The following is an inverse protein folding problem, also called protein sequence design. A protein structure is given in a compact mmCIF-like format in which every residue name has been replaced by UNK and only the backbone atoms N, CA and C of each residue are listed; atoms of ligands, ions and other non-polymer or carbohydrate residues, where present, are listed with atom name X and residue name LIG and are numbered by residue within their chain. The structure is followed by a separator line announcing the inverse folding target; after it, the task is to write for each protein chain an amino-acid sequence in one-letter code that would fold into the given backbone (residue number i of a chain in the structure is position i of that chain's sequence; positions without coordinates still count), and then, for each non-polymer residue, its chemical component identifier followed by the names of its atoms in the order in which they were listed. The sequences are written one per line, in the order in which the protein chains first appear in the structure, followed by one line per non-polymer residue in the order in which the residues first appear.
data_IF_468510613184
#
_entry.id   IF_468510613184
#
_cell.length_a   1.000
_cell.length_b   1.000
_cell.length_c   1.000
_cell.angle_alpha   90.00
_cell.angle_beta   90.00
_cell.angle_gamma   90.00
#
_symmetry.space_group_name_H-M   'P 1'
#
loop_
_entity.id
_entity.type
_entity.pdbx_description
1 polymer ?
#
# COMPACT_ATOMS: atom_id res chain seq x y z
N UNK A 1 11.93 -26.08 -36.26
CA UNK A 1 11.59 -26.35 -35.16
C UNK A 1 11.07 -25.21 -34.52
N UNK A 2 9.37 -24.84 -34.06
CA UNK A 2 9.26 -23.09 -33.36
C UNK A 2 9.51 -23.62 -32.24
N UNK A 3 10.43 -22.96 -31.14
CA UNK A 3 10.07 -23.22 -29.92
C UNK A 3 9.72 -21.78 -29.06
N UNK A 4 8.26 -22.11 -28.77
CA UNK A 4 8.00 -20.77 -28.20
C UNK A 4 7.84 -20.14 -27.01
N UNK A 5 8.09 -19.26 -27.07
CA UNK A 5 8.39 -18.42 -25.61
C UNK A 5 7.35 -17.88 -24.92
N UNK A 6 7.46 -18.78 -23.84
CA UNK A 6 6.25 -18.79 -23.32
C UNK A 6 6.84 -17.11 -22.27
N UNK A 7 6.06 -16.53 -22.36
CA UNK A 7 5.95 -15.09 -21.59
C UNK A 7 6.62 -15.25 -20.24
N UNK A 8 7.01 -15.11 -19.10
CA UNK A 8 6.79 -15.17 -17.41
C UNK A 8 5.72 -14.27 -17.67
N UNK A 9 4.60 -14.91 -17.44
CA UNK A 9 3.45 -13.97 -16.59
C UNK A 9 3.82 -13.89 -15.49
N UNK A 10 4.75 -12.69 -15.59
CA UNK A 10 4.56 -11.32 -14.25
C UNK A 10 3.37 -11.60 -13.39
N UNK A 11 3.25 -11.98 -12.80
CA UNK A 11 2.29 -12.20 -11.95
C UNK A 11 2.97 -10.74 -11.03
N UNK A 12 2.70 -9.91 -11.15
CA UNK A 12 2.14 -8.61 -10.56
C UNK A 12 0.41 -9.31 -9.72
N UNK A 13 1.34 -10.16 -8.77
CA UNK A 13 0.21 -9.92 -7.41
C UNK A 13 -0.37 -8.66 -7.60
N UNK A 14 -1.78 -8.12 -7.65
CA UNK A 14 -1.98 -6.73 -7.15
C UNK A 14 -1.76 -7.07 -5.80
N UNK A 15 -0.82 -6.97 -5.18
CA UNK A 15 -0.72 -6.83 -3.58
C UNK A 15 -1.88 -5.71 -4.20
N UNK A 16 -3.28 -5.60 -3.21
CA UNK A 16 -3.84 -4.83 -3.38
C UNK A 16 -3.50 -4.13 -2.57
N UNK A 17 -3.57 -2.89 -3.27
CA UNK A 17 -2.69 -1.65 -2.64
C UNK A 17 -3.90 -1.50 -0.96
N UNK A 18 -3.52 -1.92 -0.11
CA UNK A 18 -4.71 -1.63 1.04
C UNK A 18 -4.75 -0.06 0.72
N UNK A 19 -5.92 0.59 0.60
CA UNK A 19 -6.07 2.21 0.77
C UNK A 19 -7.26 2.21 2.22
N UNK A 20 -7.06 3.39 2.65
CA UNK A 20 -7.92 3.57 4.07
C UNK A 20 -7.93 5.10 3.65
N UNK A 21 -9.01 5.57 3.68
CA UNK A 21 -9.53 6.26 3.91
C UNK A 21 -8.91 7.75 5.19
N UNK A 22 -8.53 8.73 5.42
CA UNK A 22 -8.43 9.76 6.61
C UNK A 22 -9.52 9.54 7.54
N UNK A 23 -10.04 8.84 9.01
CA UNK A 23 -10.42 8.71 9.34
C UNK A 23 -11.68 7.62 9.77
N UNK A 24 -10.81 6.39 8.96
CA UNK A 24 -11.15 4.84 8.77
C UNK A 24 -10.04 4.23 9.71
N UNK A 25 -10.80 3.54 10.08
CA UNK A 25 -9.82 2.22 10.75
C UNK A 25 -9.06 1.47 9.83
N UNK A 26 -7.62 1.60 10.49
CA UNK A 26 -7.04 0.92 9.57
C UNK A 26 -6.96 -0.60 9.30
N UNK A 27 -7.01 -1.56 8.40
CA UNK A 27 -7.40 -2.97 8.21
C UNK A 27 -6.11 -3.67 8.40
N UNK A 28 -5.07 -3.16 8.82
CA UNK A 28 -4.00 -4.07 8.82
C UNK A 28 -2.58 -3.32 9.14
N UNK A 29 -1.29 -3.74 10.44
CA UNK A 29 -0.73 -2.95 10.96
C UNK A 29 0.72 -2.73 9.38
N UNK A 30 1.42 -1.97 9.51
CA UNK A 30 1.95 -1.38 8.36
C UNK A 30 3.00 -0.12 8.49
N UNK A 31 3.08 0.01 6.88
CA UNK A 31 3.81 1.63 7.08
C UNK A 31 2.73 1.81 5.57
N UNK A 32 2.06 2.95 5.82
CA UNK A 32 0.99 3.93 5.24
C UNK A 32 1.77 5.00 4.57
N UNK A 33 1.93 5.20 4.06
CA UNK A 33 2.23 6.75 2.53
C UNK A 33 0.95 7.30 2.39
N UNK A 34 0.38 8.59 2.43
CA UNK A 34 -0.65 9.17 1.74
C UNK A 34 -0.30 9.32 0.19
N UNK A 35 -1.11 9.43 -0.13
CA UNK A 35 -1.64 9.22 -1.83
C UNK A 35 -1.16 10.49 -2.45
N UNK A 36 0.11 10.26 -2.71
CA UNK A 36 0.79 11.32 -3.43
C UNK A 36 2.38 11.81 -2.97
N UNK A 37 2.67 11.72 -1.38
CA UNK A 37 3.56 11.77 -0.72
C UNK A 37 4.48 10.22 -0.31
N UNK A 38 4.88 9.35 -0.98
CA UNK A 38 5.67 8.00 -0.57
C UNK A 38 6.37 8.46 0.52
N UNK A 39 7.14 9.66 0.58
CA UNK A 39 8.21 9.88 1.44
C UNK A 39 7.65 10.11 2.94
N UNK A 40 6.69 10.35 2.85
CA UNK A 40 5.98 10.56 4.48
C UNK A 40 5.07 9.55 4.93
N UNK A 41 5.79 8.33 4.79
CA UNK A 41 5.33 7.09 5.39
C UNK A 41 5.34 6.97 6.54
N UNK A 42 4.03 6.82 7.59
CA UNK A 42 4.16 6.86 8.85
C UNK A 42 3.83 4.82 9.38
N UNK A 43 4.28 4.35 10.24
CA UNK A 43 4.08 3.36 10.64
C UNK A 43 2.55 3.58 11.42
N UNK A 44 1.12 2.57 11.12
CA UNK A 44 0.10 2.96 11.30
C UNK A 44 -0.05 1.08 12.03
N UNK A 45 -0.91 0.75 13.38
CA UNK A 45 -1.29 -0.58 13.62
C UNK A 45 -2.50 -0.29 13.29
N UNK A 46 -3.09 -1.47 13.29
CA UNK A 46 -4.59 -2.47 12.64
C UNK A 46 -5.78 -1.70 14.12
N UNK A 47 -6.53 -1.31 13.23
CA UNK A 47 -7.53 -0.63 14.29
C UNK A 47 -7.12 1.04 14.73
N UNK A 48 -5.69 1.57 14.21
CA UNK A 48 -5.66 2.67 14.46
C UNK A 48 -6.37 3.73 13.80
N UNK A 49 -7.12 4.59 13.89
CA UNK A 49 -7.63 6.07 12.96
C UNK A 49 -6.56 6.25 12.35
N UNK A 50 -7.02 6.58 11.14
CA UNK A 50 -5.58 7.05 9.70
C UNK A 50 -6.37 9.19 9.91
N UNK A 51 -5.04 9.19 10.69
CA UNK A 51 -5.02 10.73 10.69
C UNK A 51 -5.12 11.40 9.35
N UNK A 52 -5.87 13.13 9.48
CA UNK A 52 -5.51 13.85 8.03
C UNK A 52 -3.83 14.44 7.87
N UNK A 53 -3.72 14.92 6.74
CA UNK A 53 -2.57 14.63 6.23
C UNK A 53 -2.48 16.28 5.81
N UNK A 54 -2.33 17.44 6.79
CA UNK A 54 -1.76 19.16 6.62
C UNK A 54 -3.53 19.55 6.75
N UNK A 55 -4.25 18.67 7.63
CA UNK A 55 -5.93 19.65 7.49
C UNK A 55 -6.38 18.92 6.41
N UNK A 56 -5.89 18.22 5.63
CA UNK A 56 -6.78 17.87 4.56
C UNK A 56 -6.89 16.36 4.49
N UNK A 57 -8.33 15.72 4.33
CA UNK A 57 -8.46 14.24 4.26
C UNK A 57 -7.95 13.33 3.24
N UNK A 58 -6.59 12.81 3.44
CA UNK A 58 -5.79 12.22 2.46
C UNK A 58 -6.58 10.63 2.44
N UNK A 59 -6.06 9.91 1.09
CA UNK A 59 -5.94 8.83 1.11
C UNK A 59 -4.63 7.80 1.26
N UNK A 60 -5.00 6.89 2.79
CA UNK A 60 -3.23 6.13 3.32
C UNK A 60 -3.24 5.20 1.95
N UNK A 61 -2.32 4.97 1.60
CA UNK A 61 -1.84 3.30 0.94
C UNK A 61 -0.86 2.81 1.46
N UNK A 62 -1.36 1.55 2.07
CA UNK A 62 -0.40 0.47 2.51
C UNK A 62 0.87 0.52 1.66
N UNK A 63 2.41 0.75 1.68
CA UNK A 63 3.39 0.69 0.99
C UNK A 63 3.87 -0.91 1.61
N UNK A 64 3.75 -1.44 0.35
CA UNK A 64 4.19 -3.48 0.14
C UNK A 64 5.19 -3.25 1.26
N UNK A 65 4.68 -4.46 2.16
CA UNK A 65 6.01 -4.73 3.09
C UNK A 65 7.21 -5.48 1.91
N UNK A 66 8.22 -4.88 1.82
CA UNK A 66 9.09 -5.49 1.46
C UNK A 66 10.08 -6.44 1.83
N UNK A 67 8.78 -7.91 1.93
CA UNK A 67 8.93 -8.92 1.98
C UNK A 67 10.82 -9.29 1.74
N UNK A 68 11.35 -9.06 2.80
CA UNK A 68 12.66 -9.28 3.10
C UNK A 68 12.66 -11.00 2.97
N UNK A 69 13.08 -11.84 1.90
CA UNK A 69 13.29 -13.37 1.74
C UNK A 69 14.27 -13.86 2.97
#
# INVERSE_FOLDING_TARGET
MIQTFKAPTLRCRPLRAMTAGTGSHCPVSGRWSPNGERQDGQVFFEGSLMPSFDGAPVVWVLAPEADKH
#
